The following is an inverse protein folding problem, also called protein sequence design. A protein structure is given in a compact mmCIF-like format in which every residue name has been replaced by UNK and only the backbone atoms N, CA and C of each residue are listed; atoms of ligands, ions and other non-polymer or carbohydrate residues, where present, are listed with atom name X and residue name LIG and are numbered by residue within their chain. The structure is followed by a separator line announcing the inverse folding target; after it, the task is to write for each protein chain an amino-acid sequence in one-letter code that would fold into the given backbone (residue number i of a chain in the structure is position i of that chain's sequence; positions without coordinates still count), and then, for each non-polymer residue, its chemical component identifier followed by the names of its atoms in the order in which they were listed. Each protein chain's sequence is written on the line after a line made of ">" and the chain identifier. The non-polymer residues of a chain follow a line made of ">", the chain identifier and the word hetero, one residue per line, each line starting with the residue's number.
data_IF_567195906982
#
_entry.id   IF_567195906982
#
_cell.length_a   1.000
_cell.length_b   1.000
_cell.length_c   1.000
_cell.angle_alpha   90.00
_cell.angle_beta   90.00
_cell.angle_gamma   90.00
#
_symmetry.space_group_name_H-M   'P 1'
#
loop_
_entity.id
_entity.type
_entity.pdbx_description
1 polymer ?
#
# COMPACT_ATOMS: atom_id res chain seq x y z
N UNK A 1 26.01 22.01 19.07
CA UNK A 1 25.57 20.35 18.84
C UNK A 1 24.37 20.97 18.06
N UNK A 2 24.03 20.41 16.85
CA UNK A 2 22.16 21.13 16.42
C UNK A 2 21.95 19.53 16.59
N UNK A 3 20.23 19.80 17.57
CA UNK A 3 19.68 18.74 17.82
C UNK A 3 19.33 17.93 16.42
N UNK A 4 19.72 16.76 15.95
CA UNK A 4 19.88 15.43 15.59
C UNK A 4 18.36 14.97 15.23
N UNK A 5 17.84 15.74 14.70
CA UNK A 5 16.01 15.68 14.35
C UNK A 5 15.93 14.29 13.85
N UNK A 6 15.69 13.12 14.41
CA UNK A 6 15.35 11.79 13.95
C UNK A 6 13.58 11.68 13.06
N UNK A 7 13.83 11.58 12.30
CA UNK A 7 12.75 11.48 10.95
C UNK A 7 11.91 10.86 11.10
N UNK A 8 12.32 9.77 11.63
CA UNK A 8 11.31 8.35 11.83
C UNK A 8 11.90 7.84 13.48
N UNK A 9 11.08 8.23 14.53
CA UNK A 9 11.01 7.52 15.83
C UNK A 9 10.72 5.74 15.38
N UNK A 10 11.88 5.32 15.59
CA UNK A 10 11.29 3.56 15.03
C UNK A 10 10.69 2.99 16.49
N UNK A 11 11.08 3.44 17.25
CA UNK A 11 10.46 2.20 18.71
C UNK A 11 8.76 1.71 18.47
N UNK A 12 8.28 2.53 18.68
CA UNK A 12 7.00 2.17 18.38
C UNK A 12 6.28 1.28 16.90
N UNK A 13 6.92 1.73 15.16
CA UNK A 13 7.03 0.62 14.32
C UNK A 13 8.18 0.00 14.44
N UNK A 14 8.82 -0.03 15.07
CA UNK A 14 9.47 -1.80 14.94
C UNK A 14 9.14 -2.88 15.98
N UNK A 15 8.34 -2.15 17.20
CA UNK A 15 7.52 -3.48 17.49
C UNK A 15 6.41 -3.60 17.14
N UNK A 16 5.65 -3.18 16.41
CA UNK A 16 4.14 -3.76 15.63
C UNK A 16 4.57 -3.84 14.37
N UNK A 17 5.46 -3.49 13.75
CA UNK A 17 6.57 -4.00 12.96
C UNK A 17 6.58 -5.78 13.17
N UNK A 18 6.94 -5.98 14.01
CA UNK A 18 7.92 -7.21 14.77
C UNK A 18 6.35 -8.09 15.24
N UNK A 19 5.56 -7.66 15.83
CA UNK A 19 4.42 -8.47 16.21
C UNK A 19 3.38 -8.65 14.69
N UNK A 20 3.81 -7.98 13.47
CA UNK A 20 3.17 -7.86 12.10
C UNK A 20 3.64 -8.64 11.40
N UNK A 21 5.22 -9.54 11.65
CA UNK A 21 5.76 -10.67 11.03
C UNK A 21 5.58 -11.52 11.87
N UNK A 22 5.34 -11.71 12.84
CA UNK A 22 5.13 -13.11 13.11
C UNK A 22 3.42 -13.76 13.09
N UNK A 23 2.65 -12.32 13.06
CA UNK A 23 1.33 -12.90 12.65
C UNK A 23 1.43 -13.36 11.23
N UNK A 24 1.89 -12.75 10.94
CA UNK A 24 1.86 -13.42 9.00
C UNK A 24 2.89 -14.41 8.86
N UNK A 25 3.52 -14.55 9.32
CA UNK A 25 4.59 -15.67 8.74
C UNK A 25 3.96 -16.76 9.62
N UNK A 26 3.91 -16.92 10.72
CA UNK A 26 3.33 -18.54 11.43
C UNK A 26 1.73 -18.44 10.31
N UNK A 27 1.21 -18.24 9.46
CA UNK A 27 0.29 -18.55 8.32
C UNK A 27 0.81 -18.79 6.88
N UNK A 28 2.01 -18.37 6.52
CA UNK A 28 2.67 -18.38 5.39
C UNK A 28 2.96 -20.40 5.25
N UNK A 29 2.51 -21.02 5.02
CA UNK A 29 2.94 -22.37 4.12
C UNK A 29 4.10 -21.79 3.16
N UNK A 30 5.44 -22.01 3.71
CA UNK A 30 6.40 -22.05 2.68
C UNK A 30 6.85 -23.29 1.61
N UNK A 31 6.88 -23.18 0.60
CA UNK A 31 7.91 -24.30 -0.12
C UNK A 31 8.67 -24.76 0.32
N UNK A 32 9.04 -26.37 0.27
CA UNK A 32 10.26 -26.49 0.78
C UNK A 32 11.48 -26.16 0.05
N UNK A 33 12.37 -26.23 0.63
CA UNK A 33 13.70 -26.15 -0.22
C UNK A 33 14.04 -26.45 -1.05
N UNK A 34 13.94 -27.93 -1.62
CA UNK A 34 14.39 -28.92 -2.70
C UNK A 34 13.21 -28.64 -3.73
N UNK A 35 11.92 -27.55 -3.32
CA UNK A 35 11.08 -27.11 -4.63
C UNK A 35 11.58 -25.93 -5.19
N UNK A 36 12.09 -24.97 -4.16
CA UNK A 36 13.02 -23.88 -4.89
C UNK A 36 14.46 -24.05 -5.48
N UNK A 37 14.98 -25.25 -5.11
CA UNK A 37 16.22 -25.68 -5.97
C UNK A 37 16.09 -26.31 -7.21
N UNK A 38 15.03 -26.93 -7.17
CA UNK A 38 14.16 -27.32 -8.61
C UNK A 38 13.91 -26.58 -9.64
N UNK A 39 13.82 -25.42 -9.02
CA UNK A 39 13.05 -24.39 -9.72
C UNK A 39 14.41 -23.72 -10.35
N UNK A 40 15.63 -23.25 -9.30
CA UNK A 40 17.13 -22.42 -9.41
C UNK A 40 17.79 -23.57 -10.02
N UNK A 41 17.29 -24.83 -10.43
CA UNK A 41 18.16 -25.22 -11.33
C UNK A 41 18.58 -25.15 -12.94
N UNK A 42 16.97 -24.47 -13.05
CA UNK A 42 17.01 -23.87 -14.35
C UNK A 42 17.04 -22.16 -14.94
N UNK A 43 17.38 -21.80 -13.53
CA UNK A 43 17.49 -20.05 -13.34
C UNK A 43 19.17 -19.69 -14.08
N UNK A 44 19.00 -18.97 -15.27
CA UNK A 44 20.19 -18.40 -16.27
C UNK A 44 20.61 -16.55 -15.25
N UNK A 45 21.88 -16.05 -15.49
CA UNK A 45 21.78 -14.81 -14.77
C UNK A 45 21.13 -13.77 -16.50
N UNK A 46 21.08 -14.02 -17.49
CA UNK A 46 20.93 -12.87 -18.31
C UNK A 46 19.60 -13.21 -18.86
N UNK A 47 18.49 -13.53 -18.02
CA UNK A 47 16.83 -13.53 -17.57
C UNK A 47 16.59 -13.30 -17.08
N UNK A 48 14.78 -12.12 -16.57
CA UNK A 48 14.35 -11.92 -15.69
C UNK A 48 13.37 -13.10 -15.07
N UNK A 49 13.06 -14.08 -16.27
CA UNK A 49 12.27 -15.10 -15.97
C UNK A 49 13.12 -16.40 -16.32
N UNK A 50 12.40 -17.65 -15.08
CA UNK A 50 12.74 -18.97 -14.98
C UNK A 50 11.98 -19.89 -15.86
N UNK A 51 11.96 -20.47 -16.93
CA UNK A 51 11.01 -20.97 -17.61
C UNK A 51 11.23 -22.63 -17.07
N UNK A 52 10.22 -23.70 -16.73
CA UNK A 52 10.72 -24.81 -16.23
C UNK A 52 10.54 -26.11 -17.12
N UNK A 53 11.03 -26.88 -17.60
CA UNK A 53 10.43 -27.72 -18.58
C UNK A 53 9.38 -28.39 -19.38
N UNK A 54 7.99 -27.77 -17.55
CA UNK A 54 6.60 -28.24 -18.03
C UNK A 54 5.95 -27.21 -18.06
N UNK A 55 6.49 -25.76 -18.88
CA UNK A 55 6.58 -24.70 -19.28
C UNK A 55 5.66 -23.91 -17.85
N UNK A 56 6.11 -24.20 -16.74
CA UNK A 56 5.53 -23.08 -15.33
C UNK A 56 6.49 -22.14 -15.50
N UNK A 57 6.64 -20.97 -15.41
CA UNK A 57 7.23 -19.82 -15.32
C UNK A 57 7.27 -18.98 -13.74
N UNK A 58 8.40 -18.21 -13.61
CA UNK A 58 9.19 -17.91 -12.47
C UNK A 58 9.21 -16.52 -12.98
N UNK A 59 9.53 -15.63 -12.14
CA UNK A 59 10.53 -14.35 -12.23
C UNK A 59 10.40 -13.98 -11.13
N UNK A 60 11.88 -13.01 -11.86
CA UNK A 60 12.60 -12.29 -10.82
C UNK A 60 12.60 -10.81 -10.60
N UNK A 61 12.10 -10.15 -9.38
CA UNK A 61 11.46 -8.81 -9.27
C UNK A 61 11.95 -8.61 -8.37
N UNK A 62 12.62 -7.27 -8.76
CA UNK A 62 13.09 -5.83 -7.85
C UNK A 62 12.29 -4.82 -7.37
N UNK A 63 12.53 -4.91 -6.19
CA UNK A 63 11.13 -4.01 -5.25
C UNK A 63 12.19 -2.95 -4.52
N UNK A 64 11.94 -1.40 -4.95
CA UNK A 64 13.13 -0.86 -4.60
C UNK A 64 11.59 0.43 -3.42
N UNK A 65 10.26 0.01 -3.84
CA UNK A 65 9.36 0.76 -2.60
C UNK A 65 8.76 -0.04 -1.36
N UNK A 66 7.34 0.16 -1.58
CA UNK A 66 6.95 -0.60 -0.30
C UNK A 66 6.63 -2.06 -0.86
N UNK A 67 6.70 -2.42 -1.91
CA UNK A 67 6.93 -3.87 -1.97
C UNK A 67 8.44 -4.60 -1.39
N UNK A 68 9.22 -4.13 -0.58
CA UNK A 68 10.23 -4.14 -0.19
C UNK A 68 9.68 -4.40 1.36
N UNK A 69 8.69 -4.42 1.65
CA UNK A 69 8.27 -4.67 3.44
C UNK A 69 7.34 -5.83 3.19
N UNK A 70 7.64 -7.19 3.87
CA UNK A 70 7.05 -8.49 3.41
C UNK A 70 5.44 -8.43 4.25
N UNK A 71 5.27 -7.52 4.73
CA UNK A 71 3.75 -7.46 5.30
C UNK A 71 3.35 -6.65 3.96
N UNK A 72 3.41 -5.51 3.49
CA UNK A 72 3.19 -4.75 2.17
C UNK A 72 2.90 -6.37 1.25
N UNK A 73 3.73 -6.76 1.04
CA UNK A 73 3.71 -8.72 0.00
C UNK A 73 2.47 -8.93 0.28
N UNK A 74 2.53 -9.50 1.85
CA UNK A 74 1.43 -10.37 1.95
C UNK A 74 -0.07 -9.78 2.49
N UNK A 75 -0.41 -8.51 2.50
CA UNK A 75 -1.63 -7.79 2.51
C UNK A 75 -2.05 -7.76 0.78
N UNK A 76 -1.26 -7.99 0.27
CA UNK A 76 -1.69 -7.49 -1.16
C UNK A 76 -2.06 -9.50 -1.95
N UNK A 77 -1.78 -10.35 -1.49
CA UNK A 77 -1.77 -11.69 -1.65
C UNK A 77 -0.60 -12.17 -2.32
N UNK A 78 0.96 -11.86 -2.20
CA UNK A 78 1.80 -11.66 -3.05
C UNK A 78 2.96 -12.20 -1.75
N UNK A 79 3.12 -13.77 -2.08
CA UNK A 79 4.12 -14.13 -1.30
C UNK A 79 5.30 -14.70 -1.76
N UNK A 80 6.41 -13.98 -1.80
CA UNK A 80 7.88 -14.70 -2.86
C UNK A 80 8.50 -15.82 -2.07
N UNK A 81 8.65 -16.75 -3.65
CA UNK A 81 9.22 -18.09 -3.26
C UNK A 81 11.00 -18.23 -2.21
N UNK A 82 11.74 -16.75 -2.94
CA UNK A 82 12.59 -16.80 -2.07
C UNK A 82 12.86 -15.05 -2.30
N UNK A 83 13.60 -14.10 -1.55
CA UNK A 83 13.90 -12.79 -1.38
C UNK A 83 15.20 -12.69 -1.09
N UNK A 84 15.69 -11.61 -1.79
CA UNK A 84 17.62 -11.13 -1.08
C UNK A 84 17.68 -9.98 -1.78
N UNK A 85 18.71 -9.22 -0.67
CA UNK A 85 18.92 -7.99 -1.07
C UNK A 85 19.81 -7.45 -1.87
N UNK A 86 20.09 -6.50 -2.75
CA UNK A 86 20.19 -6.34 -3.60
C UNK A 86 20.44 -4.82 -4.26
N UNK A 87 21.38 -4.08 -5.08
CA UNK A 87 21.62 -3.09 -5.78
C UNK A 87 21.84 -3.16 -7.39
N UNK A 88 20.89 -1.79 -7.93
CA UNK A 88 21.21 -1.91 -9.35
C UNK A 88 21.60 -0.53 -9.41
N UNK A 89 22.21 -0.50 -10.32
CA UNK A 89 23.17 0.93 -10.45
C UNK A 89 22.90 1.81 -12.11
N UNK A 90 23.23 2.57 -12.05
CA UNK A 90 22.78 3.56 -12.90
C UNK A 90 21.82 4.06 -13.01
N UNK A 91 20.94 4.33 -11.95
CA UNK A 91 19.61 4.61 -11.53
C UNK A 91 19.53 5.51 -10.15
N UNK A 92 18.53 5.75 -9.74
CA UNK A 92 18.05 6.56 -8.52
C UNK A 92 16.93 6.94 -8.46
N UNK A 93 16.37 6.52 -7.22
CA UNK A 93 15.08 6.44 -6.56
C UNK A 93 14.21 8.53 -6.56
N UNK A 94 13.41 8.57 -7.24
CA UNK A 94 12.53 9.51 -7.36
C UNK A 94 11.15 9.36 -6.35
N UNK A 95 10.67 10.09 -6.28
CA UNK A 95 9.05 10.04 -5.41
C UNK A 95 8.22 11.22 -6.83
N UNK A 96 7.05 10.69 -6.55
CA UNK A 96 5.96 11.58 -7.63
C UNK A 96 4.56 12.26 -6.90
N UNK A 97 4.70 13.03 -7.87
CA UNK A 97 3.47 14.02 -6.83
C UNK A 97 2.34 13.74 -6.95
N UNK A 98 1.25 12.60 -6.65
CA UNK A 98 0.01 12.30 -6.60
C UNK A 98 0.14 11.43 -5.18
N UNK A 99 1.02 11.03 -4.62
CA UNK A 99 1.27 10.31 -3.78
C UNK A 99 2.20 10.45 -2.68
N UNK A 100 3.12 10.88 -3.09
CA UNK A 100 5.05 10.38 -2.68
C UNK A 100 5.47 9.25 -3.05
N UNK A 101 4.64 8.10 -4.33
CA UNK A 101 5.24 7.07 -4.82
C UNK A 101 7.15 7.05 -4.96
N UNK A 102 7.36 5.85 -4.91
CA UNK A 102 8.69 5.64 -6.00
C UNK A 102 8.68 5.22 -6.87
N UNK A 103 9.42 6.10 -8.23
CA UNK A 103 9.73 5.67 -9.16
C UNK A 103 11.22 5.68 -9.75
N UNK A 104 11.91 5.53 -10.38
CA UNK A 104 12.57 5.04 -11.19
C UNK A 104 13.67 6.39 -12.21
N UNK A 105 14.74 6.57 -12.31
CA UNK A 105 15.46 7.53 -13.11
C UNK A 105 16.90 7.26 -13.48
N UNK A 106 17.24 6.90 -14.95
CA UNK A 106 18.59 6.91 -15.03
C UNK A 106 19.48 8.04 -14.50
N UNK A 107 20.32 7.15 -13.85
CA UNK A 107 21.74 8.25 -13.36
C UNK A 107 23.07 7.47 -13.37
N UNK A 108 23.95 7.68 -14.07
CA UNK A 108 24.88 7.10 -14.66
C UNK A 108 25.70 7.16 -13.17
N UNK A 109 25.69 7.49 -12.08
CA UNK A 109 26.67 7.55 -10.29
C UNK A 109 25.56 7.24 -9.80
N UNK A 110 24.60 6.96 -10.03
CA UNK A 110 23.57 6.82 -8.98
C UNK A 110 23.41 4.76 -8.92
N UNK A 111 23.21 4.86 -7.77
CA UNK A 111 23.06 2.95 -7.00
C UNK A 111 21.44 3.54 -6.09
N UNK A 112 20.34 2.36 -6.63
CA UNK A 112 19.56 1.98 -5.83
C UNK A 112 19.43 0.85 -5.28
N UNK A 113 19.27 0.45 -3.90
CA UNK A 113 19.36 -0.83 -2.93
C UNK A 113 17.58 -1.29 -2.82
N UNK A 114 17.22 -2.50 -3.06
CA UNK A 114 16.15 -3.44 -2.79
C UNK A 114 16.21 -4.08 -2.84
N UNK A 115 15.27 -4.81 -2.80
CA UNK A 115 14.73 -6.18 -2.74
C UNK A 115 14.59 -7.16 -3.72
N UNK A 116 15.05 -8.23 -4.30
CA UNK A 116 14.96 -9.09 -4.90
C UNK A 116 13.94 -10.22 -5.05
N UNK A 117 13.07 -10.76 -5.31
CA UNK A 117 11.82 -11.37 -5.22
C UNK A 117 11.84 -12.40 -6.17
N UNK A 118 11.29 -13.60 -5.70
CA UNK A 118 11.71 -14.75 -6.61
C UNK A 118 9.58 -15.22 -6.79
N UNK A 119 8.76 -14.76 -7.87
CA UNK A 119 7.17 -14.88 -7.67
C UNK A 119 7.18 -16.17 -8.58
N UNK A 120 5.54 -16.42 -8.62
CA UNK A 120 5.49 -17.29 -9.70
C UNK A 120 4.67 -16.33 -10.74
N UNK A 121 4.64 -16.63 -11.93
CA UNK A 121 3.91 -16.04 -13.16
C UNK A 121 2.56 -15.74 -12.59
N UNK A 122 1.52 -16.28 -11.63
CA UNK A 122 0.35 -15.95 -11.00
C UNK A 122 0.26 -14.97 -10.34
N UNK A 123 1.28 -14.87 -9.08
CA UNK A 123 1.87 -13.77 -8.44
C UNK A 123 2.20 -12.42 -9.25
N UNK A 124 2.99 -12.51 -10.29
CA UNK A 124 3.16 -11.26 -11.09
C UNK A 124 1.99 -10.96 -11.91
N UNK A 125 1.18 -11.97 -12.39
CA UNK A 125 0.10 -11.20 -13.15
C UNK A 125 -0.82 -10.55 -11.86
N UNK A 126 -0.85 -10.60 -10.76
CA UNK A 126 -1.48 -9.75 -9.54
C UNK A 126 -0.61 -8.66 -9.53
N UNK A 127 0.47 -8.57 -9.22
CA UNK A 127 1.26 -7.62 -8.99
C UNK A 127 1.25 -6.50 -10.08
N UNK A 128 1.18 -7.08 -11.31
CA UNK A 128 1.34 -6.00 -12.80
C UNK A 128 -0.53 -5.49 -12.41
N UNK A 129 -1.50 -5.88 -12.26
CA UNK A 129 -2.75 -5.45 -12.05
C UNK A 129 -2.56 -4.32 -11.02
N UNK A 130 -2.22 -4.34 -9.93
CA UNK A 130 -2.12 -3.46 -8.69
C UNK A 130 -0.98 -2.59 -9.17
N UNK A 131 0.43 -2.75 -9.99
CA UNK A 131 0.63 -1.44 -10.48
C UNK A 131 0.25 -1.43 -11.78
N UNK A 132 -0.94 -1.22 -11.88
CA UNK A 132 -0.94 -0.51 -13.51
C UNK A 132 -0.80 0.95 -13.83
N UNK A 133 -0.41 1.62 -13.16
CA UNK A 133 0.68 2.75 -13.23
C UNK A 133 1.74 2.97 -14.14
N UNK A 134 2.52 1.76 -13.43
CA UNK A 134 3.82 1.30 -14.27
C UNK A 134 3.65 0.10 -14.94
N UNK A 135 5.06 0.39 -16.17
CA UNK A 135 5.57 -0.84 -16.63
C UNK A 135 7.08 -1.53 -16.17
N UNK A 136 7.13 -2.94 -16.70
CA UNK A 136 8.43 -3.35 -16.58
C UNK A 136 9.51 -2.80 -17.21
N UNK A 137 10.88 -2.74 -16.28
CA UNK A 137 11.96 -2.75 -17.57
C UNK A 137 12.37 -3.60 -16.80
N UNK A 138 13.23 -4.69 -17.65
CA UNK A 138 14.63 -5.28 -17.42
C UNK A 138 15.52 -4.36 -16.96
N UNK A 139 16.51 -4.74 -15.82
CA UNK A 139 17.92 -3.88 -15.14
C UNK A 139 18.59 -5.20 -14.68
N UNK A 140 19.97 -4.81 -14.46
CA UNK A 140 21.20 -5.42 -13.92
C UNK A 140 20.37 -5.47 -12.50
N UNK A 141 20.57 -6.14 -11.59
CA UNK A 141 20.98 -6.22 -10.56
C UNK A 141 22.21 -6.93 -9.92
N UNK A 142 22.84 -6.77 -9.28
CA UNK A 142 23.76 -6.76 -7.81
C UNK A 142 23.90 -7.38 -6.54
N UNK A 143 23.40 -8.31 -6.15
CA UNK A 143 23.57 -9.30 -4.90
C UNK A 143 24.65 -8.38 -4.07
N UNK A 144 24.47 -8.82 -2.68
CA UNK A 144 25.63 -8.60 -1.93
C UNK A 144 26.76 -9.31 -1.60
N UNK A 145 26.53 -10.69 -2.46
CA UNK A 145 28.02 -11.04 -2.72
C UNK A 145 28.48 -11.07 -4.14
N UNK A 146 28.27 -9.69 -4.78
CA UNK A 146 28.82 -9.49 -6.20
C UNK A 146 28.10 -10.44 -7.67
N UNK A 147 27.12 -10.82 -7.20
CA UNK A 147 26.18 -11.60 -8.10
C UNK A 147 25.34 -10.75 -8.77
N UNK A 148 25.37 -10.67 -10.70
CA UNK A 148 24.54 -10.35 -10.90
C UNK A 148 23.59 -10.98 -11.86
N UNK A 149 22.23 -10.48 -11.65
CA UNK A 149 20.98 -10.79 -12.18
C UNK A 149 20.03 -10.15 -12.44
N UNK A 150 19.90 -10.42 -14.48
CA UNK A 150 18.76 -9.20 -14.62
C UNK A 150 17.11 -9.69 -13.70
N UNK A 151 16.49 -8.69 -13.62
CA UNK A 151 15.56 -8.58 -13.22
C UNK A 151 14.46 -7.59 -13.19
N UNK A 152 12.76 -7.64 -13.21
CA UNK A 152 12.18 -7.04 -14.03
C UNK A 152 11.91 -5.74 -12.60
N UNK A 153 12.35 -4.49 -12.99
CA UNK A 153 11.22 -3.24 -12.10
C UNK A 153 10.42 -2.33 -12.52
N UNK A 154 9.71 -2.09 -11.77
CA UNK A 154 8.75 -1.13 -12.11
C UNK A 154 8.95 0.52 -11.88
N UNK A 155 8.63 1.19 -13.15
CA UNK A 155 8.87 2.65 -14.02
C UNK A 155 7.56 2.80 -14.19
N UNK A 156 6.80 4.36 -13.40
CA UNK A 156 5.72 5.01 -14.04
C UNK A 156 5.60 4.86 -15.40
N UNK A 157 4.56 5.16 -16.07
CA UNK A 157 4.29 5.38 -17.50
C UNK A 157 3.92 6.34 -17.49
N UNK A 158 3.88 7.56 -16.77
CA UNK A 158 3.59 8.91 -17.03
C UNK A 158 4.99 8.90 -16.32
N UNK A 159 5.67 10.44 -16.91
CA UNK A 159 6.45 11.38 -17.23
C UNK A 159 6.29 12.66 -16.45
N UNK A 160 6.77 12.52 -15.19
CA UNK A 160 6.15 13.71 -13.87
C UNK A 160 7.45 14.43 -14.00
N UNK A 161 7.04 16.20 -14.52
CA UNK A 161 8.11 16.58 -14.38
C UNK A 161 8.71 16.99 -13.13
N UNK A 162 8.14 17.16 -11.95
CA UNK A 162 8.59 17.59 -11.02
C UNK A 162 8.25 15.82 -10.24
N UNK A 163 9.02 16.13 -9.07
CA UNK A 163 9.18 15.49 -8.13
C UNK A 163 8.53 15.76 -6.90
N UNK A 164 8.38 14.92 -5.85
CA UNK A 164 7.73 15.39 -4.50
C UNK A 164 8.34 14.83 -3.56
N UNK A 165 7.91 14.67 -2.09
CA UNK A 165 8.74 14.27 -0.86
C UNK A 165 7.62 13.22 -0.39
N UNK A 166 8.09 11.60 -0.51
CA UNK A 166 7.67 10.71 0.35
C UNK A 166 7.01 11.02 1.70
N UNK A 167 5.40 10.69 1.86
CA UNK A 167 4.98 10.63 3.33
C UNK A 167 5.91 9.95 4.01
N UNK A 168 6.54 10.18 5.64
CA UNK A 168 7.05 9.73 6.74
C UNK A 168 6.35 8.27 6.67
N UNK A 169 5.09 7.70 6.62
CA UNK A 169 4.40 6.60 6.59
C UNK A 169 5.53 5.65 5.49
N UNK A 170 5.22 6.58 4.51
CA UNK A 170 5.65 5.53 2.89
C UNK A 170 7.12 5.10 3.45
N UNK A 171 7.56 6.03 3.88
CA UNK A 171 9.85 6.25 4.13
C UNK A 171 9.65 4.82 5.00
N UNK A 172 8.70 4.54 5.76
CA UNK A 172 8.93 3.92 7.21
C UNK A 172 8.62 2.57 6.98
N UNK A 173 7.30 2.39 6.03
CA UNK A 173 7.35 0.94 5.21
C UNK A 173 8.88 0.97 4.27
N UNK A 174 9.04 1.44 3.54
CA UNK A 174 10.49 0.65 2.67
C UNK A 174 11.47 0.80 3.61
N UNK A 175 11.83 1.73 4.58
CA UNK A 175 12.58 0.94 5.96
C UNK A 175 12.33 -0.43 6.26
N UNK A 176 11.36 -0.84 7.22
CA UNK A 176 11.19 -1.38 7.43
C UNK A 176 11.49 -3.17 6.70
N UNK A 177 11.06 -2.62 5.12
CA UNK A 177 11.52 -3.59 4.31
C UNK A 177 12.94 -3.36 3.96
N UNK A 178 13.65 -2.56 4.21
CA UNK A 178 15.31 -2.78 3.75
C UNK A 178 15.56 -3.80 5.09
N UNK A 179 15.36 -3.11 6.32
CA UNK A 179 16.11 -4.12 7.33
C UNK A 179 15.27 -5.34 7.63
N UNK A 180 14.34 -5.76 7.26
CA UNK A 180 14.11 -7.04 7.62
C UNK A 180 14.77 -7.65 6.38
N UNK A 181 14.85 -7.57 5.28
CA UNK A 181 16.30 -8.11 3.96
C UNK A 181 17.61 -7.96 4.48
N UNK A 182 17.76 -6.78 5.51
CA UNK A 182 19.02 -6.78 5.39
C UNK A 182 19.74 -6.17 4.57
N UNK A 183 19.52 -5.35 3.77
CA UNK A 183 19.73 -4.12 2.66
C UNK A 183 20.82 -3.67 3.87
N UNK A 184 22.12 -2.77 2.91
CA UNK A 184 23.47 -2.92 3.28
C UNK A 184 22.79 -0.71 4.41
N UNK A 185 23.82 -0.87 5.59
CA UNK A 185 22.97 -0.16 6.70
C UNK A 185 23.32 1.20 6.35
N UNK A 186 24.87 1.46 5.54
CA UNK A 186 24.90 2.75 5.08
C UNK A 186 23.70 3.64 3.98
N UNK A 187 22.82 2.27 3.06
CA UNK A 187 22.13 3.05 2.60
C UNK A 187 20.35 2.73 3.07
N UNK A 188 20.34 2.76 4.30
CA UNK A 188 19.50 2.48 5.31
C UNK A 188 19.34 3.82 6.01
N UNK A 189 20.59 4.15 6.54
CA UNK A 189 20.68 5.43 7.42
C UNK A 189 20.60 6.53 6.58
N UNK A 190 20.60 6.33 5.36
CA UNK A 190 20.50 7.24 4.25
C UNK A 190 19.15 7.77 4.20
N UNK A 191 18.40 6.99 4.19
CA UNK A 191 16.87 6.79 4.19
C UNK A 191 16.12 7.29 5.14
N UNK A 192 16.89 6.82 6.72
CA UNK A 192 16.58 7.73 7.70
C UNK A 192 16.64 8.93 7.93
N UNK A 193 17.92 9.19 8.13
CA UNK A 193 18.29 10.51 8.22
C UNK A 193 18.45 11.96 7.01
N UNK A 194 18.34 11.53 5.62
CA UNK A 194 19.10 12.23 4.72
C UNK A 194 17.67 12.83 4.00
N UNK A 195 17.03 11.50 3.77
CA UNK A 195 15.65 11.46 2.68
C UNK A 195 14.67 12.44 3.61
N UNK A 196 14.60 13.23 3.00
CA UNK A 196 13.26 14.28 2.92
C UNK A 196 11.64 13.61 2.87
N UNK A 197 10.79 14.01 3.72
CA UNK A 197 9.38 13.72 4.30
C UNK A 197 8.65 14.23 4.50
N UNK A 198 7.55 14.56 4.22
CA UNK A 198 6.38 15.15 4.72
C UNK A 198 6.08 14.22 5.57
N UNK A 199 6.37 14.89 6.89
CA UNK A 199 5.50 14.01 8.31
C UNK A 199 4.08 13.98 8.24
N UNK A 200 4.23 12.61 9.03
CA UNK A 200 2.79 12.39 9.82
C UNK A 200 2.16 13.11 10.99
N UNK A 201 1.29 13.53 10.07
CA UNK A 201 -0.21 14.28 11.46
C UNK A 201 -0.23 13.34 12.36
N UNK A 202 -0.31 14.52 13.42
CA UNK A 202 -0.41 13.78 14.93
C UNK A 202 -2.03 13.92 15.05
N UNK A 203 -2.51 12.78 16.10
CA UNK A 203 -3.93 12.50 16.36
C UNK A 203 -4.54 13.87 16.37
N UNK A 204 -4.45 14.59 17.17
CA UNK A 204 -5.03 16.12 17.17
C UNK A 204 -5.15 16.72 16.06
N UNK A 205 -4.49 16.44 14.71
CA UNK A 205 -4.47 17.33 13.33
C UNK A 205 -5.34 16.61 12.45
N UNK A 206 -5.73 15.26 12.71
CA UNK A 206 -6.70 14.10 11.67
C UNK A 206 -8.12 15.27 11.57
N UNK A 207 -7.98 15.24 10.38
CA UNK A 207 -9.13 15.56 10.11
C UNK A 207 -10.27 14.49 10.39
N UNK A 208 -11.77 14.98 10.42
CA UNK A 208 -12.61 14.63 10.72
C UNK A 208 -14.37 14.60 9.48
N UNK A 209 -14.75 13.58 9.68
CA UNK A 209 -16.03 14.54 8.61
C UNK A 209 -17.18 14.95 9.36
N UNK A 210 -17.30 16.30 9.32
CA UNK A 210 -18.30 17.23 9.94
C UNK A 210 -19.88 16.95 9.94
N UNK A 211 -20.88 18.02 10.54
CA UNK A 211 -21.94 18.20 10.50
C UNK A 211 -22.29 16.35 10.18
N UNK A 212 -22.19 15.60 11.30
CA UNK A 212 -22.74 14.23 11.51
C UNK A 212 -24.08 14.41 11.83
N UNK A 213 -25.42 13.86 11.60
CA UNK A 213 -26.41 13.86 12.55
C UNK A 213 -25.94 13.15 13.46
N UNK A 214 -26.47 13.50 14.96
CA UNK A 214 -26.20 12.75 16.01
C UNK A 214 -27.46 11.95 16.37
N UNK A 215 -28.16 12.48 15.66
CA UNK A 215 -29.39 11.39 16.31
C UNK A 215 -30.23 10.30 14.63
N UNK A 216 -29.36 10.40 14.45
CA UNK A 216 -29.52 9.47 12.64
C UNK A 216 -28.89 8.82 12.82
N UNK A 217 -29.09 7.40 13.05
CA UNK A 217 -28.45 6.21 13.50
C UNK A 217 -29.16 4.82 12.08
N UNK A 218 -28.38 4.05 11.66
CA UNK A 218 -28.27 2.96 10.47
C UNK A 218 -27.87 1.89 11.04
N UNK A 219 -28.70 0.29 10.74
CA UNK A 219 -27.74 -1.02 10.73
C UNK A 219 -26.94 -1.01 9.74
N UNK A 220 -26.00 -2.08 9.93
CA UNK A 220 -25.17 -2.48 9.14
C UNK A 220 -26.07 -3.68 7.73
N UNK A 221 -26.89 -3.67 7.89
CA UNK A 221 -28.28 -4.28 6.89
C UNK A 221 -28.78 -3.41 6.11
N UNK A 222 -29.39 -2.16 6.69
CA UNK A 222 -29.43 -0.87 6.02
C UNK A 222 -28.24 -0.12 5.32
N UNK A 223 -27.12 -0.43 5.93
CA UNK A 223 -25.85 0.02 4.81
C UNK A 223 -25.89 -0.88 3.76
N UNK A 224 -26.07 -2.23 3.95
CA UNK A 224 -25.40 -3.30 2.97
C UNK A 224 -26.46 -3.38 1.79
N UNK A 225 -27.95 -2.58 1.80
CA UNK A 225 -28.37 -2.19 0.62
C UNK A 225 -28.46 -0.62 -0.22
N UNK A 226 -27.10 -0.47 0.14
CA UNK A 226 -26.82 1.16 -0.59
C UNK A 226 -25.83 0.68 -1.41
N UNK A 227 -25.20 -0.72 -1.31
CA UNK A 227 -24.20 -1.25 -2.68
C UNK A 227 -24.34 -0.78 -3.51
N UNK A 228 -25.12 -0.15 -4.51
CA UNK A 228 -25.10 0.58 -5.72
C UNK A 228 -25.61 -0.53 -6.80
N UNK A 229 -26.44 -1.89 -6.22
CA UNK A 229 -26.63 -2.53 -7.07
C UNK A 229 -28.16 -2.00 -7.04
N UNK A 230 -28.88 -1.83 -6.09
CA UNK A 230 -30.61 -1.11 -6.31
C UNK A 230 -30.49 0.31 -7.34
N UNK A 231 -30.74 1.13 -8.40
CA UNK A 231 -30.25 2.13 -8.84
C UNK A 231 -31.64 3.27 -8.19
N UNK A 232 -32.12 2.65 -7.56
CA UNK A 232 -33.34 3.78 -6.75
C UNK A 232 -33.04 3.94 -5.62
N UNK A 233 -31.73 3.19 -4.94
CA UNK A 233 -31.19 3.50 -3.61
C UNK A 233 -29.50 4.61 -4.07
N UNK A 234 -29.26 5.51 -3.20
CA UNK A 234 -28.10 6.19 -3.03
C UNK A 234 -26.92 5.18 -2.68
N UNK A 235 -25.90 5.70 -3.45
CA UNK A 235 -24.52 4.60 -2.84
C UNK A 235 -24.11 5.16 -1.12
N UNK A 236 -24.21 4.24 -0.24
CA UNK A 236 -23.71 4.58 0.93
C UNK A 236 -22.19 4.21 1.45
N UNK A 237 -21.48 4.50 1.74
CA UNK A 237 -20.39 4.19 2.65
C UNK A 237 -20.13 4.12 3.96
N UNK A 238 -19.94 3.15 5.22
CA UNK A 238 -18.93 3.92 6.39
C UNK A 238 -17.51 3.74 6.70
N UNK A 239 -17.45 5.58 7.16
CA UNK A 239 -15.81 5.41 7.50
C UNK A 239 -15.86 5.94 8.91
N UNK A 240 -15.27 4.97 9.60
CA UNK A 240 -14.72 5.26 11.10
C UNK A 240 -16.45 5.56 12.08
N UNK A 241 -17.45 4.63 12.33
CA UNK A 241 -18.99 4.34 12.10
C UNK A 241 -19.56 5.79 11.35
N UNK A 242 -18.93 6.49 10.53
CA UNK A 242 -19.64 7.72 10.03
C UNK A 242 -20.34 7.71 8.89
N UNK A 243 -21.77 7.41 8.33
CA UNK A 243 -22.30 7.11 6.61
C UNK A 243 -22.04 8.52 6.22
N UNK A 244 -21.26 8.03 4.80
CA UNK A 244 -21.03 9.17 4.08
C UNK A 244 -22.34 8.65 2.88
N UNK A 245 -23.48 9.28 2.21
CA UNK A 245 -23.94 8.92 1.02
C UNK A 245 -23.26 9.99 -0.12
N UNK A 246 -23.13 9.35 -1.35
CA UNK A 246 -22.77 9.54 -2.23
C UNK A 246 -23.49 10.50 -3.30
N UNK A 247 -23.70 11.68 -3.50
CA UNK A 247 -24.80 12.10 -4.44
C UNK A 247 -24.92 11.79 -5.72
N UNK A 248 -24.58 10.99 -6.37
CA UNK A 248 -24.85 10.36 -7.57
C UNK A 248 -23.89 11.29 -8.51
N UNK A 249 -24.06 10.34 -9.79
CA UNK A 249 -23.05 10.78 -10.80
C UNK A 249 -23.87 12.85 -11.32
N UNK A 250 -23.09 13.40 -11.34
CA UNK A 250 -23.51 15.01 -12.34
C UNK A 250 -24.45 14.84 -13.57
N UNK A 251 -24.59 15.55 -14.29
CA UNK A 251 -25.34 15.32 -15.68
C UNK A 251 -24.09 15.29 -16.29
N UNK A 252 -24.43 14.27 -17.96
CA UNK A 252 -23.24 14.43 -18.60
C UNK A 252 -22.40 14.84 -18.96
N UNK A 253 -22.93 16.43 -18.99
CA UNK A 253 -22.45 17.71 -19.87
C UNK A 253 -21.61 18.31 -18.50
N UNK A 254 -21.58 17.95 -17.66
CA UNK A 254 -20.78 18.30 -16.53
C UNK A 254 -19.72 18.21 -16.70
N UNK A 255 -18.59 18.92 -16.35
CA UNK A 255 -16.87 18.70 -17.03
C UNK A 255 -16.03 17.52 -15.94
N UNK A 256 -16.72 17.32 -14.62
CA UNK A 256 -16.49 16.46 -14.13
C UNK A 256 -17.12 14.83 -14.01
N UNK A 257 -18.05 14.62 -15.32
CA UNK A 257 -18.97 13.11 -15.40
C UNK A 257 -17.87 12.39 -15.49
N UNK A 258 -16.76 12.16 -16.03
CA UNK A 258 -15.98 10.94 -16.73
C UNK A 258 -15.21 10.59 -15.64
N UNK A 259 -14.66 11.87 -14.49
CA UNK A 259 -13.83 11.46 -13.63
C UNK A 259 -15.13 10.76 -12.43
N UNK A 260 -16.25 11.73 -11.97
CA UNK A 260 -17.04 10.26 -10.89
C UNK A 260 -17.58 9.68 -11.36
N UNK A 261 -18.04 9.33 -12.86
CA UNK A 261 -18.28 7.97 -12.92
C UNK A 261 -16.77 6.63 -13.18
N UNK A 262 -15.74 7.07 -12.94
CA UNK A 262 -14.86 6.16 -13.00
C UNK A 262 -14.99 5.96 -11.45
N UNK A 263 -14.78 6.99 -10.32
CA UNK A 263 -14.97 7.10 -9.16
C UNK A 263 -16.49 6.36 -8.34
N UNK A 264 -17.49 6.24 -9.05
CA UNK A 264 -18.66 5.45 -8.52
C UNK A 264 -18.11 3.72 -9.41
N UNK A 265 -18.11 4.12 -10.04
CA UNK A 265 -17.92 2.63 -10.90
C UNK A 265 -17.10 1.81 -9.60
N UNK A 266 -15.70 2.52 -9.19
CA UNK A 266 -14.82 2.04 -7.99
C UNK A 266 -15.22 1.56 -6.40
N UNK A 267 -16.29 2.88 -6.29
CA UNK A 267 -16.71 3.12 -5.05
C UNK A 267 -17.92 1.48 -4.92
N UNK A 268 -19.02 1.80 -5.67
CA UNK A 268 -19.52 0.38 -6.28
C UNK A 268 -19.41 -0.66 -6.19
N UNK A 269 -18.18 -1.08 -6.55
CA UNK A 269 -17.73 -2.34 -6.94
C UNK A 269 -16.78 -2.82 -5.63
N UNK A 270 -16.18 -1.79 -5.06
CA UNK A 270 -15.20 -1.87 -4.00
C UNK A 270 -15.06 -1.89 -2.30
N UNK A 271 -16.66 -0.71 -2.12
CA UNK A 271 -16.51 -0.35 -1.32
C UNK A 271 -18.39 0.33 -0.59
N UNK A 272 -18.86 0.27 -1.56
CA UNK A 272 -20.43 0.12 -1.59
C UNK A 272 -21.35 -0.89 -0.55
N UNK A 273 -22.03 0.00 0.72
CA UNK A 273 -22.69 -1.06 1.15
C UNK A 273 -21.58 -1.08 2.44
N UNK A 274 -20.50 -0.89 2.75
CA UNK A 274 -19.85 -1.14 3.66
C UNK A 274 -19.13 -0.51 4.33
N UNK A 275 -18.68 -0.68 5.71
CA UNK A 275 -17.65 -0.11 6.78
C UNK A 275 -16.31 -0.48 6.47
N UNK A 276 -15.68 0.56 5.49
CA UNK A 276 -14.41 0.58 4.79
C UNK A 276 -12.86 0.90 5.51
N UNK A 277 -13.19 1.33 7.10
CA UNK A 277 -11.96 1.47 7.59
C UNK A 277 -10.93 0.44 7.94
N UNK A 278 -11.66 -0.68 7.97
CA UNK A 278 -10.89 -2.04 8.27
C UNK A 278 -9.98 -2.37 7.05
N UNK A 279 -10.98 -2.07 5.99
CA UNK A 279 -10.27 -2.76 4.72
C UNK A 279 -9.37 -1.61 4.63
N UNK A 280 -9.14 -0.62 4.60
CA UNK A 280 -8.20 0.63 4.10
C UNK A 280 -7.16 0.51 5.13
N UNK A 281 -7.50 0.32 6.23
CA UNK A 281 -6.03 0.41 7.69
C UNK A 281 -5.58 -0.99 6.90
N UNK A 282 -6.21 -2.22 6.66
CA UNK A 282 -5.33 -3.28 5.78
C UNK A 282 -4.39 -2.64 4.47
N UNK A 283 -5.09 -1.81 3.53
CA UNK A 283 -4.26 -1.51 2.15
C UNK A 283 -3.73 -0.56 2.49
N UNK A 284 -4.04 0.12 3.35
CA UNK A 284 -2.78 1.42 3.33
C UNK A 284 -1.32 1.23 3.96
N UNK A 285 -1.78 0.27 5.14
CA UNK A 285 -0.71 -0.34 6.07
C UNK A 285 0.13 0.62 6.58
N UNK A 286 0.48 0.69 8.27
CA UNK A 286 0.85 1.97 8.80
C UNK A 286 1.79 1.25 10.09
N UNK A 287 2.96 1.16 9.88
CA UNK A 287 3.99 0.69 10.36
C UNK A 287 3.68 1.02 12.18
N UNK A 288 3.07 2.00 12.69
CA UNK A 288 2.50 2.56 13.80
C UNK A 288 2.11 1.40 14.67
N UNK A 289 1.06 0.74 13.47
CA UNK A 289 -0.18 -0.13 14.25
C UNK A 289 0.42 -1.32 13.78
N UNK A 290 0.31 -2.51 15.03
CA UNK A 290 0.08 -3.82 14.51
C UNK A 290 -1.29 -4.32 13.12
N UNK A 291 -0.88 -4.83 12.14
CA UNK A 291 -1.96 -5.60 11.26
C UNK A 291 -3.28 -5.71 11.89
N UNK A 292 -4.19 -5.23 11.50
CA UNK A 292 -5.30 -5.30 12.06
C UNK A 292 -5.98 -6.91 11.21
N UNK A 293 -6.27 -8.14 12.10
CA UNK A 293 -6.59 -9.72 11.62
C UNK A 293 -8.27 -9.57 11.82
N UNK A 294 -8.23 -8.74 12.24
CA UNK A 294 -10.24 -8.67 12.58
C UNK A 294 -10.43 -6.57 13.02
N UNK A 295 -12.11 -6.30 12.65
CA UNK A 295 -12.03 -5.36 12.68
C UNK A 295 -11.89 -4.45 14.32
N UNK A 296 -12.03 -5.32 14.99
CA UNK A 296 -11.85 -5.25 16.67
C UNK A 296 -10.62 -4.50 17.02
N UNK A 297 -9.74 -4.72 16.21
CA UNK A 297 -7.82 -4.85 16.01
C UNK A 297 -7.26 -3.45 16.34
N UNK A 298 -8.62 -2.21 15.31
CA UNK A 298 -8.29 -0.89 15.13
C UNK A 298 -8.77 -0.38 16.37
N UNK A 299 -7.68 0.26 17.01
CA UNK A 299 -7.45 1.25 17.82
C UNK A 299 -8.05 2.67 17.60
N UNK A 300 -8.82 3.76 18.44
CA UNK A 300 -9.25 4.25 18.08
C UNK A 300 -8.80 5.44 17.14
N UNK A 301 -7.30 5.72 17.55
CA UNK A 301 -6.29 6.59 16.64
C UNK A 301 -6.42 6.28 15.40
N UNK A 302 -5.85 4.70 15.09
CA UNK A 302 -6.02 3.71 13.90
C UNK A 302 -7.31 4.26 12.78
N UNK A 303 -8.37 3.90 13.86
CA UNK A 303 -9.42 4.32 12.71
C UNK A 303 -9.76 5.86 12.67
N UNK A 304 -9.16 6.76 13.46
CA UNK A 304 -9.49 8.25 13.11
C UNK A 304 -8.19 8.52 12.23
N UNK A 305 -7.07 8.05 12.04
CA UNK A 305 -6.36 8.21 10.73
C UNK A 305 -6.61 7.68 9.49
N UNK A 306 -7.28 6.35 9.56
CA UNK A 306 -7.67 6.08 8.71
C UNK A 306 -9.27 7.11 7.60
N UNK A 307 -9.50 7.53 8.57
CA UNK A 307 -10.73 8.90 8.86
C UNK A 307 -10.05 9.74 7.94
N UNK A 308 -8.92 10.58 8.40
CA UNK A 308 -8.07 11.63 8.11
C UNK A 308 -7.41 11.14 6.19
N UNK A 309 -7.28 10.17 6.56
CA UNK A 309 -6.70 9.16 5.24
C UNK A 309 -7.82 9.37 4.03
N UNK A 310 -8.87 8.97 3.86
CA UNK A 310 -10.09 8.98 3.26
C UNK A 310 -10.23 10.52 3.16
N UNK A 311 -10.36 11.52 3.99
CA UNK A 311 -11.25 12.93 3.90
C UNK A 311 -9.75 13.55 3.21
N UNK A 312 -8.66 13.43 3.77
CA UNK A 312 -7.65 13.92 2.81
C UNK A 312 -7.88 13.61 0.55
N UNK A 313 -8.12 12.29 0.64
CA UNK A 313 -8.27 12.13 -0.84
C UNK A 313 -9.54 12.90 -1.05
N UNK A 314 -10.78 12.69 -0.35
CA UNK A 314 -12.21 13.22 -0.70
C UNK A 314 -12.26 14.93 -0.77
N UNK A 315 -11.29 15.60 0.05
CA UNK A 315 -11.26 16.88 0.05
C UNK A 315 -10.71 17.11 -0.87
N UNK A 316 -9.43 16.65 -2.30
CA UNK A 316 -9.35 16.99 -3.16
C UNK A 316 -10.30 17.60 -3.95
N UNK A 317 -10.41 18.98 -4.36
CA UNK A 317 -11.58 19.50 -4.59
C UNK A 317 -12.79 19.63 -5.63
N UNK A 318 -12.62 18.45 -6.36
CA UNK A 318 -13.43 18.05 -7.18
C UNK A 318 -14.44 17.08 -6.27
N UNK A 319 -13.84 16.13 -5.64
CA UNK A 319 -14.55 14.86 -5.35
C UNK A 319 -15.55 15.29 -3.83
N UNK A 320 -15.40 16.55 -3.25
CA UNK A 320 -15.95 17.60 -1.95
C UNK A 320 -17.44 16.97 -2.47
N UNK A 321 -17.51 17.34 -2.98
CA UNK A 321 -18.73 17.76 -3.45
C UNK A 321 -20.01 16.69 -3.01
N UNK A 322 -19.84 15.91 -3.80
CA UNK A 322 -20.02 14.57 -3.88
C UNK A 322 -20.65 13.59 -2.60
N UNK A 323 -20.12 14.20 -1.59
CA UNK A 323 -20.32 13.29 -0.22
C UNK A 323 -20.55 14.40 0.68
N UNK A 324 -21.81 13.41 0.83
CA UNK A 324 -22.73 14.10 2.43
C UNK A 324 -22.80 13.32 3.34
N UNK A 325 -22.38 13.34 4.45
CA UNK A 325 -22.31 12.87 6.00
C UNK A 325 -24.33 12.74 6.46
N UNK A 326 -24.81 11.41 6.75
CA UNK A 326 -26.16 11.33 6.67
C UNK A 326 -26.46 10.57 8.16
N UNK A 327 -25.43 10.32 8.92
CA UNK A 327 -25.61 9.64 9.92
C UNK A 327 -24.45 8.82 10.47
N UNK A 328 -24.45 7.57 11.88
CA UNK A 328 -23.72 7.00 11.68
C UNK A 328 -24.18 4.89 12.06
N UNK A 329 -23.26 4.36 12.09
CA UNK A 329 -23.45 2.92 12.41
C UNK A 329 -24.23 2.92 13.66
N UNK A 330 -25.06 2.22 14.18
CA UNK A 330 -25.98 2.06 15.07
C UNK A 330 -24.48 1.31 15.72
N UNK A 331 -24.08 1.04 17.12
CA UNK A 331 -23.15 0.70 17.79
C UNK A 331 -23.87 -0.63 18.04
N UNK A 332 -23.55 -1.42 17.26
CA UNK A 332 -23.61 -3.12 17.64
C UNK A 332 -23.67 -3.27 19.06
N UNK A 333 -24.79 -3.26 19.91
CA UNK A 333 -25.11 -3.56 21.28
C UNK A 333 -24.28 -5.37 21.61
N UNK A 334 -23.13 -5.14 21.48
CA UNK A 334 -22.47 -6.55 21.65
C UNK A 334 -22.33 -6.20 23.01
N UNK A 335 -23.68 -6.39 23.56
CA UNK A 335 -24.13 -6.94 24.96
C UNK A 335 -22.97 -7.55 26.01
N UNK A 336 -22.00 -6.91 26.78
CA UNK A 336 -21.42 -7.17 27.93
C UNK A 336 -21.08 -8.77 27.74
N UNK A 337 -19.74 -8.84 27.10
CA UNK A 337 -18.88 -9.81 28.18
C UNK A 337 -18.71 -9.70 29.33
N UNK A 338 -19.41 -9.95 30.32
CA UNK A 338 -19.26 -10.21 31.87
C UNK A 338 -18.34 -11.52 31.89
#
# INVERSE_FOLDING_TARGET
>A
MTEQIFRLNSSVSDASFAVSCENVFSKLIRPDQSTIDGILKYDTCDKADIVLPDRQKFVWYFAMGSMMNPISLFLRDILPLMSYPAKCLNYKIVFRPSMGMADIEPCSEGEIHGVVHLLSDEQMRRLDAIEAIYHRIVVNSINYQEQTHLVYIYKMNIDYPSTSLPSERYLDIIVKGCEHYKVQPAYIDRLKYEQAVIPRKKPHAFQSFKNIPEDVFFSVEELGRHDGSDPALPLWISVNEKILEYSGLPPVDHPDYKLQQRSYAFIKSKLGGREVTYGMAKNLYEPLYAIPTNENDLCAEHRAQIEDDFYCRMNDGQNKNYWKPIGRLRASNNLSKT
#
